data_IF_433675356895
#
_entry.id   IF_433675356895
#
_cell.length_a   1.000
_cell.length_b   1.000
_cell.length_c   1.000
_cell.angle_alpha   90.00
_cell.angle_beta   90.00
_cell.angle_gamma   90.00
#
_symmetry.space_group_name_H-M   'P 1'
#
loop_
_entity.id
_entity.type
_entity.pdbx_description
1 polymer ?
#
# COMPACT_ATOMS: atom_id res chain seq x y z
N UNK A 1 9.93 26.21 -7.12
CA UNK A 1 9.43 25.33 -8.71
C UNK A 1 8.46 23.71 -7.73
N UNK A 2 8.99 23.36 -6.61
CA UNK A 2 8.27 22.57 -5.83
C UNK A 2 6.54 22.59 -5.60
N UNK A 3 6.20 23.82 -5.52
CA UNK A 3 4.51 23.99 -5.47
C UNK A 3 4.15 23.50 -6.81
N UNK A 4 4.24 23.32 -8.00
CA UNK A 4 4.10 23.09 -9.56
C UNK A 4 3.63 21.57 -9.27
N UNK A 5 4.44 20.60 -8.58
CA UNK A 5 4.60 19.57 -8.19
C UNK A 5 3.12 19.06 -7.79
N UNK A 6 3.26 19.41 -6.30
CA UNK A 6 2.08 19.47 -5.71
C UNK A 6 1.33 19.91 -5.22
N UNK A 7 0.81 21.37 -6.50
CA UNK A 7 -0.50 22.47 -6.88
C UNK A 7 -0.77 21.29 -7.84
N UNK A 8 -0.20 20.52 -8.65
CA UNK A 8 -0.31 19.33 -9.78
C UNK A 8 -1.32 18.58 -9.22
N UNK A 9 -0.38 17.51 -8.42
CA UNK A 9 -0.81 16.65 -7.24
C UNK A 9 -2.34 16.87 -6.99
N UNK A 10 -2.39 17.90 -5.76
CA UNK A 10 -3.67 18.39 -4.97
C UNK A 10 -4.54 18.97 -6.16
N UNK A 11 -4.49 18.95 -7.56
CA UNK A 11 -5.32 19.52 -8.35
C UNK A 11 -6.12 17.80 -9.11
N UNK A 12 -5.25 17.14 -8.95
CA UNK A 12 -5.10 15.83 -10.06
C UNK A 12 -6.06 14.57 -8.75
N UNK A 13 -6.37 15.25 -7.65
CA UNK A 13 -6.88 14.28 -6.07
C UNK A 13 -7.95 15.27 -5.50
N UNK A 14 -8.63 16.21 -6.18
CA UNK A 14 -9.62 16.83 -6.27
C UNK A 14 -10.89 16.59 -6.85
N UNK A 15 -10.49 15.47 -7.96
CA UNK A 15 -11.70 14.69 -8.26
C UNK A 15 -11.80 13.93 -7.50
N UNK A 16 -13.40 13.33 -7.96
CA UNK A 16 -14.06 12.13 -7.11
C UNK A 16 -13.20 10.83 -8.04
N UNK A 17 -13.34 9.89 -7.20
CA UNK A 17 -12.25 8.63 -7.16
C UNK A 17 -12.16 7.97 -8.63
N UNK A 18 -11.09 7.86 -9.55
CA UNK A 18 -10.60 7.40 -10.62
C UNK A 18 -12.23 6.50 -11.07
N UNK A 19 -12.68 6.69 -11.72
CA UNK A 19 -13.19 5.05 -11.70
C UNK A 19 -12.44 4.69 -13.00
N UNK A 20 -11.95 3.62 -12.48
CA UNK A 20 -11.03 2.49 -13.45
C UNK A 20 -11.89 1.06 -12.84
N UNK A 21 -11.52 0.68 -14.39
CA UNK A 21 -12.48 -0.67 -13.95
C UNK A 21 -11.69 -2.14 -13.64
N UNK A 22 -10.44 -1.93 -13.45
CA UNK A 22 -9.66 -3.05 -12.75
C UNK A 22 -8.96 -2.36 -11.68
N UNK A 23 -8.45 -3.68 -10.55
CA UNK A 23 -7.56 -3.11 -9.43
C UNK A 23 -6.10 -2.20 -10.01
N UNK A 24 -5.64 -3.06 -10.83
CA UNK A 24 -4.39 -2.67 -11.45
C UNK A 24 -4.37 -1.33 -12.00
N UNK A 25 -4.97 -1.21 -12.81
CA UNK A 25 -5.09 0.16 -13.12
C UNK A 25 -5.58 1.36 -12.20
N UNK A 26 -6.21 1.40 -11.33
CA UNK A 26 -6.47 1.89 -10.13
C UNK A 26 -5.32 2.08 -9.08
N UNK A 27 -4.68 0.82 -8.79
CA UNK A 27 -2.67 1.09 -7.98
C UNK A 27 -1.99 1.54 -9.06
N UNK A 28 -2.01 1.79 -10.26
CA UNK A 28 -0.82 2.10 -10.89
C UNK A 28 -1.31 3.81 -10.79
N UNK A 29 -2.56 4.59 -10.87
CA UNK A 29 -2.37 5.92 -10.23
C UNK A 29 -2.13 6.38 -8.84
N UNK A 30 -2.28 5.59 -8.18
CA UNK A 30 -2.67 5.55 -6.66
C UNK A 30 -0.91 5.46 -6.28
N UNK A 31 -0.42 4.82 -6.42
CA UNK A 31 0.93 3.93 -5.82
C UNK A 31 2.36 5.35 -6.12
N UNK A 32 2.22 6.29 -7.31
CA UNK A 32 3.38 6.92 -7.12
C UNK A 32 3.37 7.88 -6.54
N UNK A 33 2.05 8.42 -5.74
CA UNK A 33 2.04 9.57 -4.64
C UNK A 33 2.26 9.01 -3.43
N UNK A 34 1.71 7.94 -3.26
CA UNK A 34 2.22 7.48 -1.84
C UNK A 34 2.94 6.60 -1.50
N UNK A 35 3.84 5.92 -2.68
CA UNK A 35 5.30 5.39 -2.56
C UNK A 35 6.44 6.15 -1.06
N UNK A 36 6.09 7.66 -1.76
CA UNK A 36 7.10 7.75 -0.30
C UNK A 36 6.97 7.95 1.03
N UNK A 37 5.93 7.69 1.55
CA UNK A 37 5.15 7.64 2.16
C UNK A 37 5.34 5.95 3.00
N UNK A 38 5.70 5.14 2.19
CA UNK A 38 5.62 3.66 2.62
C UNK A 38 6.89 3.53 2.70
N UNK A 39 6.43 2.57 3.85
CA UNK A 39 7.84 1.67 4.58
C UNK A 39 9.10 1.08 3.44
N UNK A 40 10.05 0.34 3.95
CA UNK A 40 10.95 -0.70 3.21
C UNK A 40 10.84 -1.86 3.74
N UNK A 41 10.72 -3.00 2.99
CA UNK A 41 11.44 -4.39 2.93
C UNK A 41 11.98 -4.43 4.09
N UNK A 42 13.60 -3.71 3.94
CA UNK A 42 14.45 -3.56 5.62
C UNK A 42 13.72 -3.86 6.66
N UNK A 43 12.65 -2.91 6.66
CA UNK A 43 12.18 -3.05 8.08
C UNK A 43 10.86 -4.12 8.32
N UNK A 44 11.60 -5.12 8.31
CA UNK A 44 10.76 -6.45 8.56
C UNK A 44 9.52 -6.54 9.35
N UNK A 45 9.83 -5.84 10.51
CA UNK A 45 8.67 -5.73 11.91
C UNK A 45 7.15 -5.09 11.09
N UNK A 46 7.45 -4.45 9.71
CA UNK A 46 5.58 -3.82 9.55
C UNK A 46 4.77 -5.25 8.88
N UNK A 47 5.70 -6.14 8.53
CA UNK A 47 5.17 -7.56 7.67
C UNK A 47 5.44 -8.61 8.27
N UNK A 48 6.48 -9.26 8.93
CA UNK A 48 6.47 -10.08 9.75
C UNK A 48 5.63 -11.00 10.64
N UNK A 49 5.21 -12.03 10.77
CA UNK A 49 3.94 -12.56 11.73
C UNK A 49 3.00 -11.88 11.46
N UNK A 50 2.72 -11.22 10.73
CA UNK A 50 1.52 -10.43 10.35
C UNK A 50 0.38 -11.63 9.27
N UNK A 51 -0.72 -11.48 9.58
CA UNK A 51 -1.93 -12.76 8.64
C UNK A 51 -2.09 -11.44 7.83
N UNK A 52 -1.75 -12.09 6.47
CA UNK A 52 -1.87 -11.11 5.48
C UNK A 52 -2.67 -11.53 4.36
N UNK A 53 -3.97 -10.61 4.10
CA UNK A 53 -5.05 -11.39 3.29
C UNK A 53 -5.52 -10.97 1.90
N UNK A 54 -5.32 -11.50 1.09
CA UNK A 54 -4.89 -11.24 -0.66
C UNK A 54 -5.95 -10.64 -0.79
N UNK A 55 -6.21 -9.85 -1.64
CA UNK A 55 -6.69 -9.48 -2.87
C UNK A 55 -6.81 -9.08 -4.24
N UNK A 56 -7.92 -9.87 -5.15
CA UNK A 56 -7.84 -9.45 -6.72
C UNK A 56 -9.29 -9.02 -7.09
N UNK A 57 -8.95 -8.68 -8.41
CA UNK A 57 -10.04 -8.09 -9.15
C UNK A 57 -11.17 -9.11 -9.99
N UNK A 58 -10.50 -10.18 -10.05
CA UNK A 58 -10.76 -11.45 -10.63
C UNK A 58 -12.07 -12.20 -10.20
N UNK A 59 -13.11 -12.32 -10.97
CA UNK A 59 -14.39 -12.65 -10.97
C UNK A 59 -14.17 -13.86 -9.86
N UNK A 60 -13.51 -14.78 -10.51
CA UNK A 60 -13.24 -16.05 -10.21
C UNK A 60 -12.25 -16.38 -8.54
N UNK A 61 -11.93 -14.85 -8.39
CA UNK A 61 -11.39 -15.15 -7.06
C UNK A 61 -12.48 -15.16 -5.85
N UNK A 62 -13.09 -16.08 -5.45
CA UNK A 62 -13.78 -16.44 -3.80
C UNK A 62 -13.12 -16.79 -2.93
N UNK A 63 -11.61 -17.02 -3.25
CA UNK A 63 -10.56 -17.88 -1.66
C UNK A 63 -10.20 -17.02 -1.24
N UNK A 64 -10.20 -17.39 0.66
CA UNK A 64 -9.83 -16.45 0.98
C UNK A 64 -8.29 -17.21 1.25
N UNK A 65 -7.43 -16.41 1.08
CA UNK A 65 -6.23 -16.54 0.76
C UNK A 65 -5.18 -15.64 1.83
N UNK A 66 -4.96 -16.52 3.09
CA UNK A 66 -3.75 -15.72 3.88
C UNK A 66 -2.22 -16.08 3.91
N UNK A 67 -1.70 -14.75 3.92
CA UNK A 67 -0.01 -14.76 3.85
C UNK A 67 0.66 -14.45 4.67
N UNK A 68 1.39 -15.57 5.49
CA UNK A 68 2.53 -15.51 6.64
C UNK A 68 3.51 -15.24 6.37
N UNK A 69 4.69 -13.71 6.60
CA UNK A 69 5.85 -13.90 6.50
C UNK A 69 6.37 -14.42 8.08
N UNK A 70 7.15 -15.32 8.56
CA UNK A 70 7.60 -15.51 9.55
C UNK A 70 9.48 -15.58 9.26
N UNK A 71 9.91 -15.20 10.72
CA UNK A 71 11.45 -15.32 10.76
C UNK A 71 12.23 -16.26 10.63
N UNK A 72 13.55 -16.17 10.01
CA UNK A 72 13.92 -17.44 9.15
C UNK A 72 13.79 -17.38 8.07
N UNK A 73 12.83 -16.80 7.38
CA UNK A 73 12.52 -17.03 5.95
C UNK A 73 11.37 -18.05 5.66
N UNK A 74 10.99 -18.70 6.97
CA UNK A 74 9.86 -19.42 6.98
C UNK A 74 8.37 -18.73 5.93
N UNK A 75 7.90 -18.81 4.88
CA UNK A 75 6.27 -18.52 4.04
C UNK A 75 5.31 -19.95 4.59
N UNK A 76 4.21 -19.01 5.19
CA UNK A 76 2.76 -19.71 5.37
C UNK A 76 1.69 -19.30 4.25
N UNK A 77 0.75 -20.33 3.93
CA UNK A 77 0.14 -20.27 2.66
C UNK A 77 -1.25 -20.27 3.38
N UNK A 78 -2.33 -19.97 3.63
CA UNK A 78 -3.53 -21.11 3.55
C UNK A 78 -4.89 -20.34 2.81
N UNK A 79 -5.38 -21.33 2.40
CA UNK A 79 -6.34 -21.17 0.97
C UNK A 79 -7.52 -22.05 1.80
N UNK A 80 -8.34 -21.18 2.16
CA UNK A 80 -9.39 -21.40 2.61
C UNK A 80 -9.30 -22.78 4.11
N UNK A 81 -8.24 -22.16 4.83
CA UNK A 81 -8.32 -22.81 5.90
C UNK A 81 -7.19 -24.34 5.39
N UNK A 82 -6.90 -24.65 4.45
CA UNK A 82 -5.54 -25.40 4.38
C UNK A 82 -4.41 -24.55 3.83
N UNK A 83 -3.23 -25.43 4.87
CA UNK A 83 -2.39 -24.55 4.87
C UNK A 83 -1.05 -25.40 4.20
N UNK A 84 -0.44 -24.40 3.34
CA UNK A 84 1.45 -25.10 2.45
C UNK A 84 2.25 -24.17 3.06
N UNK A 85 3.28 -24.95 3.76
CA UNK A 85 4.68 -24.35 3.74
C UNK A 85 5.29 -23.96 2.58
N UNK A 86 6.14 -22.36 2.32
CA UNK A 86 7.69 -22.56 1.39
C UNK A 86 8.30 -21.64 2.50
N UNK A 87 8.61 -20.75 1.30
CA UNK A 87 10.19 -19.75 1.84
C UNK A 87 9.88 -18.98 1.46
N UNK A 88 10.48 -17.45 2.11
CA UNK A 88 10.30 -16.18 1.62
C UNK A 88 12.36 -15.97 2.05
N UNK A 89 12.66 -14.71 1.16
CA UNK A 89 13.71 -14.40 1.20
C UNK A 89 14.14 -12.30 0.70
N UNK A 90 14.47 -11.93 1.47
CA UNK A 90 15.40 -10.22 0.40
C UNK A 90 16.14 -10.73 0.15
N UNK A 91 16.35 -9.66 -1.34
CA UNK A 91 16.74 -9.83 -2.43
C UNK A 91 17.32 -7.98 -2.87
N UNK A 92 17.98 -7.77 -1.78
CA UNK A 92 18.31 -6.53 -1.57
C UNK A 92 17.63 -5.04 -0.68
N UNK A 93 17.47 -4.27 -1.14
CA UNK A 93 16.39 -3.40 -0.33
C UNK A 93 14.90 -3.61 -0.69
N UNK A 94 14.55 -3.74 -1.79
CA UNK A 94 13.27 -3.61 -2.30
C UNK A 94 12.58 -4.54 -3.15
N UNK A 95 13.29 -5.64 -2.88
CA UNK A 95 12.73 -7.10 -3.50
C UNK A 95 12.81 -8.27 -2.64
N UNK A 96 11.42 -8.91 -3.15
CA UNK A 96 11.43 -9.84 -2.05
C UNK A 96 10.82 -11.34 -3.38
N UNK A 97 12.00 -12.40 -2.93
CA UNK A 97 11.52 -13.46 -3.27
C UNK A 97 10.40 -14.49 -2.24
N UNK A 98 9.37 -14.71 -3.06
CA UNK A 98 8.38 -15.80 -2.20
C UNK A 98 8.05 -17.12 -3.04
N UNK A 99 8.03 -18.25 -2.31
CA UNK A 99 8.80 -19.32 -3.33
C UNK A 99 9.86 -19.14 -4.17
N UNK A 100 9.30 -19.69 -5.89
CA UNK A 100 9.81 -19.14 -6.64
C UNK A 100 9.40 -17.86 -7.32
N UNK A 101 8.75 -16.97 -6.78
CA UNK A 101 8.52 -15.95 -7.36
C UNK A 101 9.43 -14.29 -7.14
N UNK A 102 9.71 -13.72 -7.95
CA UNK A 102 10.56 -12.89 -7.59
C UNK A 102 9.35 -11.31 -7.68
N UNK A 103 9.75 -10.38 -6.57
CA UNK A 103 8.46 -9.55 -6.57
C UNK A 103 9.62 -7.87 -6.32
N UNK A 104 9.05 -6.87 -6.53
CA UNK A 104 9.30 -5.93 -6.32
C UNK A 104 7.98 -4.97 -5.03
N UNK A 105 8.93 -4.28 -4.37
CA UNK A 105 7.96 -3.33 -3.13
C UNK A 105 7.44 -1.95 -3.78
N UNK A 106 5.87 -2.27 -3.98
CA UNK A 106 5.53 -1.22 -4.72
C UNK A 106 5.13 -0.30 -3.35
N UNK A 107 4.46 -0.81 -2.32
CA UNK A 107 3.89 -0.01 -0.73
C UNK A 107 4.11 -1.09 0.28
N UNK A 108 4.22 -0.74 1.37
CA UNK A 108 4.33 -1.26 2.45
C UNK A 108 3.95 -0.38 3.97
N UNK A 109 2.85 -0.36 4.48
CA UNK A 109 2.71 0.17 5.88
C UNK A 109 2.29 -0.57 6.48
N UNK A 110 1.57 -0.62 8.40
CA UNK A 110 0.82 -1.28 9.09
C UNK A 110 -0.26 -2.06 8.74
N UNK A 111 -0.89 -2.00 7.06
CA UNK A 111 -2.13 -2.45 7.10
C UNK A 111 -2.38 -2.41 5.26
N UNK A 112 -1.09 -2.34 4.71
CA UNK A 112 -1.26 -2.44 3.77
C UNK A 112 0.01 -3.07 3.05
N UNK A 113 0.23 -4.30 2.00
CA UNK A 113 1.80 -4.70 1.65
C UNK A 113 1.43 -5.15 0.35
N UNK A 114 1.87 -4.40 -0.33
CA UNK A 114 1.86 -4.16 -2.03
C UNK A 114 2.93 -4.31 -2.69
N UNK A 115 2.88 -5.52 -3.44
CA UNK A 115 4.20 -5.83 -4.02
C UNK A 115 3.68 -6.39 -5.61
N UNK A 116 4.54 -5.59 -6.30
CA UNK A 116 4.86 -5.42 -7.95
C UNK A 116 5.72 -6.88 -9.01
N UNK A 117 4.68 -7.88 -9.32
CA UNK A 117 5.40 -8.95 -9.72
C UNK A 117 6.55 -8.63 -10.78
N UNK A 118 7.82 -9.02 -10.43
CA UNK A 118 8.79 -8.61 -11.04
C UNK A 118 9.10 -9.17 -12.59
N UNK A 119 9.11 -8.48 -13.77
CA UNK A 119 9.34 -8.24 -14.96
C UNK A 119 7.77 -7.94 -15.99
N UNK A 120 7.83 -7.91 -17.12
CA UNK A 120 6.98 -6.84 -17.87
C UNK A 120 5.40 -7.87 -18.10
N UNK A 121 5.05 -7.75 -16.92
CA UNK A 121 3.27 -8.37 -16.34
C UNK A 121 2.53 -7.79 -17.31
N UNK A 122 2.77 -6.56 -18.26
CA UNK A 122 1.49 -5.84 -19.00
C UNK A 122 1.75 -5.89 -20.11
N UNK A 123 3.02 -7.07 -20.64
CA UNK A 123 2.90 -7.47 -22.41
C UNK A 123 2.79 -9.11 -22.17
N UNK A 124 2.91 -9.36 -20.56
CA UNK A 124 1.55 -10.83 -20.43
C UNK A 124 0.64 -10.70 -20.13
N UNK A 125 -0.11 -9.95 -20.57
CA UNK A 125 -1.50 -9.75 -19.75
C UNK A 125 -1.83 -10.71 -18.43
N UNK A 126 -1.32 -10.24 -17.69
CA UNK A 126 -1.49 -10.83 -16.29
C UNK A 126 -1.32 -9.49 -15.09
N UNK A 127 -1.89 -9.91 -14.23
CA UNK A 127 -1.95 -8.80 -12.89
C UNK A 127 -0.38 -8.41 -12.52
N UNK A 128 -0.54 -7.26 -12.20
CA UNK A 128 0.80 -6.77 -12.34
C UNK A 128 0.93 -7.01 -10.68
N UNK A 129 -0.03 -6.71 -9.50
CA UNK A 129 -0.25 -5.81 -8.29
C UNK A 129 -0.35 -7.43 -7.25
N UNK A 130 0.24 -7.49 -6.52
CA UNK A 130 -0.05 -8.62 -5.49
C UNK A 130 -0.31 -7.74 -3.99
N UNK A 131 -1.46 -7.87 -4.11
CA UNK A 131 -2.50 -6.91 -3.12
C UNK A 131 -2.69 -7.45 -1.74
N UNK A 132 -2.05 -7.50 -0.62
CA UNK A 132 -2.28 -7.85 0.39
C UNK A 132 -2.68 -6.94 1.65
N UNK A 133 -3.59 -7.30 2.41
CA UNK A 133 -4.12 -5.86 3.48
C UNK A 133 -4.50 -7.14 4.90
N UNK A 134 -3.60 -6.13 5.88
CA UNK A 134 -3.66 -7.07 7.16
C UNK A 134 -5.08 -7.56 7.66
N UNK A 135 -5.02 -8.87 8.25
CA UNK A 135 -6.39 -9.74 7.98
C UNK A 135 -7.49 -8.86 8.91
N UNK A 136 -7.30 -8.43 10.29
CA UNK A 136 -8.30 -7.31 11.36
C UNK A 136 -8.77 -6.48 10.15
N UNK A 137 -7.87 -5.69 9.50
CA UNK A 137 -8.58 -4.30 8.50
C UNK A 137 -9.47 -5.18 7.29
N UNK A 138 -8.89 -6.21 6.74
CA UNK A 138 -9.16 -6.48 5.07
C UNK A 138 -10.70 -7.49 5.44
N UNK A 139 -10.76 -8.21 6.54
CA UNK A 139 -11.69 -9.42 6.35
C UNK A 139 -13.15 -9.20 6.29
N UNK A 140 -13.73 -8.00 5.68
CA UNK A 140 -15.14 -7.63 5.68
C UNK A 140 -14.74 -6.75 4.44
N UNK A 141 -14.17 -6.36 3.74
CA UNK A 141 -13.77 -5.65 2.85
C UNK A 141 -13.94 -6.55 1.37
N UNK A 142 -14.35 -5.86 -0.05
CA UNK A 142 -13.95 -6.50 -0.75
C UNK A 142 -12.85 -5.71 -1.80
N UNK A 143 -12.60 -5.99 -3.21
CA UNK A 143 -11.03 -5.34 -3.58
C UNK A 143 -11.21 -3.79 -3.68
N UNK A 144 -12.32 -3.58 -4.06
CA UNK A 144 -13.17 -2.10 -4.26
C UNK A 144 -12.86 -1.43 -3.03
N UNK A 145 -13.53 -1.53 -2.14
CA UNK A 145 -13.05 -1.29 -0.67
C UNK A 145 -11.98 -0.76 -0.06
N UNK A 146 -10.92 -2.00 -0.50
CA UNK A 146 -9.49 -1.88 -0.13
C UNK A 146 -9.05 -0.98 -0.79
N UNK A 147 -8.91 -0.33 -1.91
CA UNK A 147 -8.58 0.25 -2.07
C UNK A 147 -9.04 1.59 -2.41
N UNK A 148 -10.06 1.60 -2.69
CA UNK A 148 -10.71 3.45 -1.75
C UNK A 148 -10.45 3.81 -0.26
N UNK A 149 -10.02 2.59 0.63
CA UNK A 149 -9.59 2.85 2.11
C UNK A 149 -7.90 3.03 2.08
N UNK A 150 -7.08 2.87 0.85
CA UNK A 150 -5.86 2.69 0.54
C UNK A 150 -6.18 4.78 0.39
N UNK A 151 -6.68 5.09 -0.81
CA UNK A 151 -6.79 6.27 -1.49
C UNK A 151 -7.12 7.44 -0.34
N UNK A 152 -7.97 6.58 0.32
CA UNK A 152 -9.09 7.59 1.87
C UNK A 152 -7.88 7.93 3.13
N UNK A 153 -7.54 6.74 3.49
CA UNK A 153 -6.10 7.14 4.53
C UNK A 153 -4.83 7.73 3.82
N UNK A 154 -4.30 7.91 2.40
CA UNK A 154 -3.66 9.07 1.98
C UNK A 154 -3.84 10.19 2.02
N UNK A 155 -5.10 10.15 1.02
CA UNK A 155 -5.64 11.49 0.84
C UNK A 155 -6.02 12.79 2.21
N UNK A 156 -6.09 12.24 3.29
CA UNK A 156 -6.44 12.59 4.49
C UNK A 156 -5.74 12.66 5.80
N UNK A 157 -4.12 12.17 5.48
CA UNK A 157 -2.92 12.46 5.79
C UNK A 157 -2.59 13.99 5.52
N UNK A 158 -2.65 13.91 4.29
CA UNK A 158 -2.02 15.51 3.82
C UNK A 158 -2.61 16.51 5.09
N UNK A 159 -4.11 16.68 5.19
CA UNK A 159 -4.93 17.48 5.53
C UNK A 159 -3.93 18.06 7.03
N UNK A 160 -4.05 16.49 7.65
CA UNK A 160 -3.52 16.81 9.17
C UNK A 160 -1.65 17.42 9.14
N UNK A 161 -1.24 17.65 8.40
CA UNK A 161 0.31 18.11 8.53
C UNK A 161 -0.48 19.77 7.92
N UNK A 162 -0.77 20.43 6.85
CA UNK A 162 -1.40 20.77 6.84
C UNK A 162 -2.23 22.22 8.04
N UNK A 163 -2.96 21.13 8.75
CA UNK A 163 -3.53 21.65 10.00
C UNK A 163 -2.38 22.51 10.67
N UNK A 164 -1.29 21.32 10.62
CA UNK A 164 -0.61 21.74 12.16
C UNK A 164 0.64 22.73 11.90
N UNK A 165 0.65 22.36 10.73
CA UNK A 165 1.18 23.65 9.72
C UNK A 165 0.92 25.25 9.80
N UNK A 166 -0.39 25.49 9.65
CA UNK A 166 -1.05 26.48 9.81
C UNK A 166 -1.34 26.89 11.17
N UNK A 167 -1.67 25.75 12.33
CA UNK A 167 -1.62 25.89 13.59
C UNK A 167 -0.22 26.61 14.44
N UNK A 168 0.91 25.96 13.47
CA UNK A 168 2.61 26.49 14.19
C UNK A 168 2.44 27.79 13.79
N UNK A 169 2.41 28.50 12.21
CA UNK A 169 2.10 30.03 12.08
C UNK A 169 0.99 30.77 12.73
N UNK A 170 -0.07 30.00 13.63
CA UNK A 170 -0.63 30.75 14.30
C UNK A 170 -0.34 31.21 15.40
N UNK A 171 0.44 29.82 15.90
CA UNK A 171 1.31 30.41 17.56
C UNK A 171 2.26 31.70 16.75
N UNK A 172 3.24 31.63 15.96
CA UNK A 172 4.12 32.37 16.11
C UNK A 172 3.33 34.04 15.62
N UNK A 173 2.43 34.15 15.17
CA UNK A 173 1.72 35.10 14.81
C UNK A 173 1.36 35.98 16.44
N UNK A 174 0.99 34.99 16.96
CA UNK A 174 0.27 35.17 18.64
C UNK A 174 1.14 35.42 19.33
N UNK A 175 2.54 34.94 19.02
CA UNK A 175 3.54 34.89 20.05
C UNK A 175 4.47 36.60 20.03
N UNK A 176 4.59 37.00 18.48
CA UNK A 176 5.21 38.12 18.15
C UNK A 176 4.24 39.37 18.49
N UNK A 177 2.62 39.04 18.63
CA UNK A 177 1.60 40.40 18.87
C UNK A 177 1.96 40.35 20.42
N UNK A 178 1.94 39.23 21.28
CA UNK A 178 2.03 39.51 22.50
C UNK A 178 3.61 39.75 23.01
N UNK A 179 4.52 39.65 22.51
CA UNK A 179 5.51 40.52 22.10
C UNK A 179 6.12 41.51 22.28
N UNK A 180 4.62 42.87 21.65
CA UNK A 180 4.17 43.96 21.26
C UNK A 180 3.79 44.58 22.71
#
# INVERSE_FOLDING_TARGET
>A
MENKLLEKVSQAWSTEMPHSETMDEYLDQLLPSVRAIGEDLKESHFFLGKHWLEFRDDEKFHDTVLHIFNDGGEYLKSVNGDVSSGSWRLMGSNKIMIEDELFELSFLDPEFFILAKHGDQKRLKKHKYFVMVFEPVGKRLEWRNVVEKLYAKYRDSNTYYYILAFVIVLVMILLVLLSQ
#
